data_IF_016566833801
#
_entry.id   IF_016566833801
#
_cell.length_a   1.000
_cell.length_b   1.000
_cell.length_c   1.000
_cell.angle_alpha   90.00
_cell.angle_beta   90.00
_cell.angle_gamma   90.00
#
_symmetry.space_group_name_H-M   'P 1'
#
loop_
_entity.id
_entity.type
_entity.pdbx_description
1 polymer ?
#
# COMPACT_ATOMS: atom_id res chain seq x y z
N UNK A 1 -5.31 7.39 -7.61
CA UNK A 1 -3.98 8.06 -7.85
C UNK A 1 -3.47 6.49 -8.62
N UNK A 2 -1.88 6.43 -8.98
CA UNK A 2 -1.89 5.40 -9.69
C UNK A 2 -0.71 4.57 -8.85
N UNK A 3 -0.86 3.49 -9.32
CA UNK A 3 -0.01 2.49 -8.23
C UNK A 3 1.49 3.50 -8.65
N UNK A 4 2.37 3.80 -9.33
CA UNK A 4 3.24 4.69 -8.56
C UNK A 4 3.63 5.10 -7.99
N UNK A 5 2.31 6.28 -8.07
CA UNK A 5 2.26 7.26 -7.03
C UNK A 5 2.40 6.79 -5.82
N UNK A 6 0.90 5.73 -5.50
CA UNK A 6 0.99 4.87 -4.40
C UNK A 6 1.90 4.50 -3.61
N UNK A 7 2.95 3.89 -4.62
CA UNK A 7 4.04 3.15 -4.31
C UNK A 7 5.47 4.58 -3.87
N UNK A 8 5.34 5.57 -4.74
CA UNK A 8 6.06 6.95 -3.52
C UNK A 8 5.56 7.21 -2.54
N UNK A 9 4.57 7.64 -2.20
CA UNK A 9 4.00 7.54 -1.18
C UNK A 9 4.28 6.74 -0.10
N UNK A 10 4.20 5.69 -0.31
CA UNK A 10 4.28 4.58 0.56
C UNK A 10 6.29 4.56 1.14
N UNK A 11 6.98 4.64 0.29
CA UNK A 11 8.01 4.53 0.71
C UNK A 11 9.20 5.53 -0.09
N UNK A 12 9.89 6.01 -0.04
CA UNK A 12 11.24 6.58 -0.66
C UNK A 12 12.16 5.69 -0.29
N UNK A 13 12.00 4.23 -0.04
CA UNK A 13 13.64 3.39 0.33
C UNK A 13 13.44 2.79 -1.22
N UNK A 14 14.35 2.83 -2.02
CA UNK A 14 14.52 2.25 -3.14
C UNK A 14 14.91 0.64 -2.60
N UNK A 15 15.44 0.10 -1.79
CA UNK A 15 15.71 -0.93 -1.57
C UNK A 15 13.82 -1.66 -1.25
N UNK A 16 13.24 -0.94 -0.08
CA UNK A 16 12.05 -1.53 -0.40
C UNK A 16 10.90 -1.19 -1.66
N UNK A 17 10.94 -0.39 -2.50
CA UNK A 17 10.43 -0.73 -3.21
C UNK A 17 11.24 -1.99 -4.26
N UNK A 18 11.92 -2.26 -4.07
CA UNK A 18 12.97 -3.05 -5.17
C UNK A 18 12.06 -4.66 -4.54
N UNK A 19 11.78 -4.42 -3.19
CA UNK A 19 11.68 -5.86 -2.51
C UNK A 19 10.56 -6.34 -2.84
N UNK A 20 9.32 -5.20 -3.04
CA UNK A 20 7.94 -5.26 -3.03
C UNK A 20 7.58 -5.35 -4.65
N UNK A 21 8.33 -5.31 -5.47
CA UNK A 21 8.42 -5.51 -6.50
C UNK A 21 9.14 -7.08 -7.01
N UNK A 22 9.75 -7.48 -6.00
CA UNK A 22 10.39 -9.06 -6.48
C UNK A 22 9.30 -9.82 -6.33
N UNK A 23 8.56 -9.87 -4.62
CA UNK A 23 7.79 -10.42 -3.50
C UNK A 23 6.76 -10.26 -5.12
N UNK A 24 5.90 -9.61 -5.05
CA UNK A 24 4.99 -9.60 -6.26
C UNK A 24 4.95 -9.75 -7.49
N UNK A 25 6.38 -9.87 -7.97
CA UNK A 25 6.29 -10.47 -10.18
C UNK A 25 6.09 -12.20 -9.06
N UNK A 26 7.06 -12.00 -7.89
CA UNK A 26 7.06 -13.86 -7.74
C UNK A 26 5.22 -14.37 -7.40
N UNK A 27 4.38 -13.89 -6.94
CA UNK A 27 3.38 -14.17 -6.25
C UNK A 27 2.20 -14.19 -7.73
N UNK A 28 2.61 -13.37 -8.98
CA UNK A 28 1.71 -13.07 -9.82
C UNK A 28 2.18 -14.06 -10.72
N UNK A 29 3.67 -14.87 -10.52
CA UNK A 29 4.01 -15.87 -11.63
C UNK A 29 3.50 -17.27 -11.05
N UNK A 30 3.61 -16.89 -9.96
CA UNK A 30 2.72 -18.25 -9.00
C UNK A 30 1.12 -18.59 -9.70
N UNK A 31 0.28 -17.36 -9.87
CA UNK A 31 -0.42 -17.42 -9.89
C UNK A 31 -1.57 -17.07 -9.06
N UNK A 32 -1.03 -16.28 -7.48
CA UNK A 32 -1.74 -16.16 -6.97
C UNK A 32 -2.84 -14.78 -7.01
N UNK A 33 -2.55 -14.14 -7.88
CA UNK A 33 -3.47 -12.98 -8.06
C UNK A 33 -2.59 -12.13 -9.22
N UNK A 34 -3.06 -10.97 -9.67
CA UNK A 34 -3.13 -10.80 -10.76
C UNK A 34 -2.37 -9.41 -10.49
N UNK A 35 -1.32 -8.95 -11.59
CA UNK A 35 -0.88 -7.36 -11.41
C UNK A 35 -1.73 -6.17 -11.21
N UNK A 36 -3.22 -6.76 -11.40
CA UNK A 36 -3.91 -5.92 -11.44
C UNK A 36 -4.81 -5.53 -10.09
N UNK A 37 -5.11 -6.83 -9.97
CA UNK A 37 -5.62 -7.34 -8.17
C UNK A 37 -4.35 -6.64 -7.40
N UNK A 38 -3.24 -6.86 -7.71
CA UNK A 38 -2.45 -6.34 -6.49
C UNK A 38 -2.03 -4.68 -6.44
N UNK A 39 -2.17 -4.51 -7.56
CA UNK A 39 -1.88 -2.62 -7.64
C UNK A 39 -3.03 -2.21 -7.17
N UNK A 40 -3.87 -2.62 -7.38
CA UNK A 40 -5.85 -1.75 -7.23
C UNK A 40 -5.87 -2.07 -5.53
N UNK A 41 -5.56 -3.19 -4.78
CA UNK A 41 -5.27 -3.15 -3.64
C UNK A 41 -4.46 -2.14 -3.25
N UNK A 42 -3.22 -2.21 -3.63
CA UNK A 42 -2.22 -1.38 -2.65
C UNK A 42 -2.13 -0.20 -2.94
N UNK A 43 -2.98 0.58 -3.99
CA UNK A 43 -3.34 1.88 -4.05
C UNK A 43 -4.37 2.41 -3.34
N UNK A 44 -5.69 0.93 -2.62
CA UNK A 44 -6.67 1.64 -2.13
C UNK A 44 -6.23 2.07 -0.72
N UNK A 45 -5.15 0.52 -0.55
CA UNK A 45 -4.38 0.72 1.42
C UNK A 45 -3.48 1.89 1.60
N UNK A 46 -2.76 2.94 0.10
CA UNK A 46 -2.06 3.62 0.49
C UNK A 46 -3.16 4.69 0.55
N UNK A 47 -4.08 5.21 -0.05
CA UNK A 47 -4.96 5.97 0.07
C UNK A 47 -5.88 5.86 1.29
N UNK A 48 -6.00 5.11 1.87
CA UNK A 48 -6.29 4.73 3.61
C UNK A 48 -5.38 5.46 4.23
N UNK A 49 -3.89 5.12 4.01
CA UNK A 49 -2.62 5.22 5.12
C UNK A 49 -2.71 6.99 4.59
N UNK A 50 -3.01 7.92 3.84
CA UNK A 50 -3.10 8.63 3.85
C UNK A 50 -4.59 9.97 4.46
N UNK A 51 -5.64 9.18 4.08
CA UNK A 51 -6.34 9.76 5.09
C UNK A 51 -6.04 9.75 6.37
N UNK A 52 -5.49 8.71 7.43
CA UNK A 52 -5.27 8.59 8.52
C UNK A 52 -4.52 9.13 8.98
N UNK A 53 -3.62 9.63 8.17
CA UNK A 53 -2.28 10.57 8.76
C UNK A 53 -2.88 12.30 8.91
N UNK A 54 -4.05 12.31 8.36
CA UNK A 54 -4.65 13.63 8.40
C UNK A 54 -4.92 14.10 9.88
N UNK A 55 -4.37 15.05 10.05
CA UNK A 55 -4.64 15.84 11.54
C UNK A 55 -5.48 16.12 12.00
N UNK A 56 -6.58 15.34 12.54
CA UNK A 56 -7.95 15.34 12.87
C UNK A 56 -7.82 15.01 14.36
N UNK A 57 -9.49 14.88 14.63
CA UNK A 57 -9.80 14.33 16.01
C UNK A 57 -10.25 12.84 16.11
N UNK A 58 -9.92 12.67 14.71
CA UNK A 58 -10.65 11.05 14.34
C UNK A 58 -9.23 10.18 14.47
N UNK A 59 -8.23 10.86 14.55
CA UNK A 59 -6.69 9.76 14.29
C UNK A 59 -6.62 9.20 15.35
N UNK A 60 -7.07 9.36 16.47
CA UNK A 60 -7.27 8.80 17.80
C UNK A 60 -8.23 7.37 17.68
N UNK A 61 -9.43 7.66 17.08
CA UNK A 61 -10.50 6.42 17.18
C UNK A 61 -9.69 5.81 16.10
N UNK A 62 -9.60 6.02 15.30
CA UNK A 62 -8.07 5.26 14.19
C UNK A 62 -7.02 4.45 14.35
N UNK A 63 -6.45 5.05 15.15
CA UNK A 63 -5.71 3.92 15.82
C UNK A 63 -5.97 2.81 16.17
N UNK A 64 -7.07 2.88 16.95
CA UNK A 64 -7.52 1.64 17.61
C UNK A 64 -8.06 0.44 16.57
N UNK A 65 -8.20 1.08 15.61
CA UNK A 65 -8.53 0.05 14.15
C UNK A 65 -7.20 -0.59 13.81
N UNK A 66 -5.91 0.02 13.67
CA UNK A 66 -4.97 -0.87 13.69
C UNK A 66 -4.51 -2.39 14.49
N UNK A 67 -5.58 -2.49 14.95
CA UNK A 67 -5.23 -3.83 15.61
C UNK A 67 -5.22 -4.93 14.45
N UNK A 68 -5.92 -4.55 13.67
CA UNK A 68 -6.18 -5.36 12.88
C UNK A 68 -4.81 -6.67 12.91
#
# INVERSE_FOLDING_TARGET
>A
MSFEEALALASRDEGFKATVYAMNTLLIHKGIYTQEEFQSLFVEWVEKEQRRKRPSAQSAAASSELSL
#
